data_IF_934796444576
#
_entry.id   IF_934796444576
#
_cell.length_a   1.000
_cell.length_b   1.000
_cell.length_c   1.000
_cell.angle_alpha   90.00
_cell.angle_beta   90.00
_cell.angle_gamma   90.00
#
_symmetry.space_group_name_H-M   'P 1'
#
loop_
_entity.id
_entity.type
_entity.pdbx_description
1 polymer ?
#
# COMPACT_ATOMS: atom_id res chain seq x y z
N UNK A 1 -23.77 -1.19 16.08
CA UNK A 1 -23.58 -0.30 14.61
C UNK A 1 -23.32 -1.94 13.66
N UNK A 2 -23.72 -2.30 12.63
CA UNK A 2 -23.20 -3.05 11.84
C UNK A 2 -22.36 -2.80 10.47
N UNK A 3 -21.11 -3.21 10.88
CA UNK A 3 -19.77 -3.22 9.65
C UNK A 3 -20.37 -3.77 8.27
N UNK A 4 -21.30 -3.44 7.64
CA UNK A 4 -21.48 -4.00 6.45
C UNK A 4 -21.27 -3.41 5.66
N UNK A 5 -20.18 -3.76 4.66
CA UNK A 5 -18.96 -3.41 3.46
C UNK A 5 -19.98 -3.67 2.51
N UNK A 6 -19.87 -2.65 1.25
CA UNK A 6 -20.41 -3.05 -0.24
C UNK A 6 -19.10 -2.79 -0.58
N UNK A 7 -18.27 -3.90 -1.15
CA UNK A 7 -17.29 -3.84 -2.00
C UNK A 7 -17.50 -4.26 -3.53
N UNK A 8 -17.33 -3.37 -4.32
CA UNK A 8 -17.28 -3.94 -5.88
C UNK A 8 -16.09 -4.81 -6.58
N UNK A 9 -16.12 -5.77 -6.76
CA UNK A 9 -15.17 -6.71 -7.40
C UNK A 9 -14.64 -5.86 -8.13
N UNK A 10 -13.40 -6.13 -8.73
CA UNK A 10 -12.38 -5.70 -9.94
C UNK A 10 -12.64 -7.01 -11.15
N UNK A 11 -12.72 -8.09 -10.86
CA UNK A 11 -12.61 -8.92 -11.54
C UNK A 11 -14.21 -9.59 -12.08
N UNK A 12 -15.29 -9.51 -11.27
CA UNK A 12 -16.49 -9.86 -11.24
C UNK A 12 -17.37 -8.82 -12.34
N UNK A 13 -17.02 -7.66 -11.96
CA UNK A 13 -18.03 -6.25 -11.72
C UNK A 13 -19.33 -6.06 -10.98
N UNK A 14 -19.13 -7.47 -9.84
CA UNK A 14 -19.86 -7.94 -8.89
C UNK A 14 -20.25 -7.13 -7.82
N UNK A 15 -21.34 -6.68 -7.48
CA UNK A 15 -21.78 -6.13 -5.73
C UNK A 15 -21.26 -7.18 -4.68
N UNK A 16 -20.28 -7.11 -4.00
CA UNK A 16 -20.76 -7.98 -2.61
C UNK A 16 -20.99 -7.29 -1.75
N UNK A 17 -21.75 -7.95 -0.92
CA UNK A 17 -22.23 -7.49 0.39
C UNK A 17 -21.95 -8.18 0.96
N UNK A 18 -21.81 -8.45 2.64
CA UNK A 18 -20.78 -8.87 3.47
C UNK A 18 -20.36 -8.06 4.72
N UNK A 19 -20.01 -8.35 6.18
CA UNK A 19 -19.47 -8.30 6.91
C UNK A 19 -18.04 -7.86 6.91
N UNK A 20 -17.19 -6.79 7.29
CA UNK A 20 -15.78 -6.44 7.60
C UNK A 20 -15.45 -8.17 7.87
N UNK A 21 -15.75 -8.63 9.11
CA UNK A 21 -15.12 -9.93 9.35
C UNK A 21 -15.47 -10.95 8.58
N UNK A 22 -16.00 -11.11 7.71
CA UNK A 22 -16.34 -12.08 6.53
C UNK A 22 -14.99 -12.03 5.42
N UNK A 23 -14.53 -10.53 5.11
CA UNK A 23 -13.86 -10.27 4.40
C UNK A 23 -12.18 -10.36 4.94
N UNK A 24 -11.91 -9.88 6.50
CA UNK A 24 -10.68 -10.40 6.74
C UNK A 24 -10.72 -11.79 6.89
N UNK A 25 -11.59 -12.64 7.51
CA UNK A 25 -11.30 -14.01 7.81
C UNK A 25 -10.96 -14.82 6.06
N UNK A 26 -11.65 -14.37 5.40
CA UNK A 26 -11.52 -14.75 4.16
C UNK A 26 -10.29 -14.46 3.16
N UNK A 27 -9.77 -13.28 3.58
CA UNK A 27 -7.81 -12.87 3.11
C UNK A 27 -7.32 -13.61 4.24
N UNK A 28 -7.62 -14.04 5.71
CA UNK A 28 -6.33 -15.18 6.59
C UNK A 28 -6.68 -16.10 5.83
N UNK A 29 -7.51 -16.50 5.50
CA UNK A 29 -7.54 -18.39 4.67
C UNK A 29 -6.59 -18.55 3.70
N UNK A 30 -7.15 -17.52 2.66
CA UNK A 30 -6.41 -17.02 1.53
C UNK A 30 -4.69 -17.04 2.06
N UNK A 31 -4.58 -16.34 2.30
CA UNK A 31 -2.97 -16.17 2.95
C UNK A 31 -2.17 -17.38 3.58
N UNK A 32 -3.15 -17.93 4.24
CA UNK A 32 -2.66 -19.10 5.31
C UNK A 32 -2.62 -20.31 3.88
N UNK A 33 -3.57 -20.41 3.35
CA UNK A 33 -3.65 -21.50 1.81
C UNK A 33 -2.47 -21.48 1.06
N UNK A 34 -2.05 -19.81 1.02
CA UNK A 34 -1.13 -19.80 -0.54
C UNK A 34 0.28 -19.53 0.07
N UNK A 35 0.24 -19.33 1.37
CA UNK A 35 1.84 -18.97 1.91
C UNK A 35 2.37 -18.19 1.26
N UNK A 36 1.52 -16.76 0.70
CA UNK A 36 2.13 -15.88 -0.68
C UNK A 36 2.47 -14.77 -0.17
N UNK A 37 2.12 -14.92 0.69
CA UNK A 37 2.07 -13.47 1.77
C UNK A 37 3.12 -13.85 3.16
N UNK A 38 4.16 -12.64 3.33
CA UNK A 38 4.77 -12.24 4.45
C UNK A 38 4.71 -11.45 5.07
N UNK A 39 4.41 -11.11 6.23
CA UNK A 39 4.25 -10.35 7.27
C UNK A 39 5.54 -9.49 7.64
N UNK A 40 5.51 -7.95 7.66
CA UNK A 40 6.71 -7.37 7.72
C UNK A 40 7.03 -7.16 8.92
N UNK A 41 6.19 -7.24 10.02
CA UNK A 41 6.54 -7.30 11.42
C UNK A 41 6.29 -5.80 11.78
N UNK A 42 7.36 -5.32 12.56
CA UNK A 42 7.91 -4.08 13.19
C UNK A 42 8.60 -3.27 11.85
N UNK A 43 9.19 -3.53 10.27
CA UNK A 43 9.76 -3.38 10.02
C UNK A 43 9.11 -3.09 8.14
N UNK A 44 8.07 -2.26 8.82
CA UNK A 44 7.49 -1.31 7.52
C UNK A 44 8.61 -0.72 6.51
N UNK A 45 8.49 -0.76 5.37
CA UNK A 45 10.03 -0.07 4.47
C UNK A 45 9.37 1.20 4.09
N UNK A 46 8.10 1.17 4.36
CA UNK A 46 7.16 2.72 3.74
C UNK A 46 7.62 3.96 4.15
N UNK A 47 7.96 3.88 5.21
CA UNK A 47 8.73 5.99 6.25
C UNK A 47 9.86 5.70 5.78
N UNK A 48 10.88 4.98 5.34
CA UNK A 48 12.36 5.15 4.82
C UNK A 48 12.03 5.02 3.31
N UNK A 49 11.28 4.15 2.40
CA UNK A 49 11.02 4.49 1.10
C UNK A 49 10.36 5.87 1.05
N UNK A 50 9.47 6.83 1.85
CA UNK A 50 9.34 7.95 1.07
C UNK A 50 10.21 9.31 1.89
N UNK A 51 11.04 8.88 2.86
CA UNK A 51 12.14 9.72 2.86
C UNK A 51 13.20 9.65 2.16
N UNK A 52 13.67 8.27 1.40
CA UNK A 52 14.78 8.37 0.71
C UNK A 52 14.13 9.30 -0.73
N UNK A 53 12.92 8.90 -1.02
CA UNK A 53 12.14 9.71 -2.46
C UNK A 53 12.22 10.83 -1.88
N UNK A 54 11.62 11.55 -1.45
CA UNK A 54 11.70 12.78 -0.81
C UNK A 54 13.27 13.51 -1.18
N UNK A 55 14.35 12.78 -0.37
CA UNK A 55 15.70 13.56 -0.24
C UNK A 55 15.96 13.52 -1.83
N UNK A 56 16.29 12.65 -2.64
CA UNK A 56 16.82 12.67 -3.86
C UNK A 56 15.70 13.58 -4.94
N UNK A 57 14.22 13.96 -4.67
CA UNK A 57 13.99 15.31 -4.93
C UNK A 57 14.40 16.01 -4.85
N UNK A 58 14.32 16.38 -3.29
CA UNK A 58 15.36 17.61 -3.08
C UNK A 58 16.52 17.70 -3.50
N UNK A 59 17.59 16.75 -3.92
CA UNK A 59 18.76 17.07 -4.33
C UNK A 59 18.86 17.37 -5.92
N UNK A 60 17.99 16.63 -7.16
CA UNK A 60 17.26 16.86 -7.67
C UNK A 60 16.59 18.84 -8.28
N UNK A 61 16.27 18.81 -7.12
CA UNK A 61 15.61 20.38 -7.35
C UNK A 61 16.94 21.53 -6.68
N UNK A 62 17.59 20.93 -6.09
CA UNK A 62 19.04 21.58 -5.45
C UNK A 62 19.97 22.10 -6.75
N UNK A 63 20.19 20.93 -7.71
CA UNK A 63 20.70 20.83 -8.87
C UNK A 63 20.12 21.31 -10.14
N UNK A 64 18.98 21.88 -10.01
CA UNK A 64 17.98 23.09 -10.53
C UNK A 64 17.36 21.87 -11.92
N UNK A 65 17.86 20.75 -11.65
CA UNK A 65 17.10 19.36 -12.69
C UNK A 65 15.85 19.73 -13.05
N UNK A 66 15.06 19.65 -11.84
CA UNK A 66 13.37 20.24 -11.40
C UNK A 66 13.30 21.81 -10.97
N UNK A 67 11.70 22.11 -11.32
CA UNK A 67 11.68 23.45 -11.17
C UNK A 67 10.93 22.81 -9.49
N UNK A 68 10.65 23.95 -8.50
CA UNK A 68 9.95 24.36 -7.50
C UNK A 68 8.23 23.51 -7.41
N UNK A 69 7.78 23.88 -8.59
CA UNK A 69 6.73 23.39 -8.93
C UNK A 69 6.41 22.11 -8.99
N UNK A 70 7.36 20.79 -9.65
CA UNK A 70 7.35 19.93 -9.76
C UNK A 70 7.83 19.59 -8.35
N UNK A 71 9.05 20.08 -7.65
CA UNK A 71 9.32 19.56 -6.59
C UNK A 71 7.82 19.17 -5.47
N UNK A 72 7.16 19.90 -5.31
CA UNK A 72 6.07 20.13 -5.17
C UNK A 72 4.88 19.28 -5.01
N UNK A 73 4.72 19.19 -6.20
CA UNK A 73 4.01 18.03 -7.08
C UNK A 73 4.31 16.69 -7.04
N UNK A 74 5.92 16.41 -6.72
CA UNK A 74 6.21 15.06 -6.52
C UNK A 74 6.82 14.25 -5.19
N UNK A 75 6.55 15.19 -4.57
CA UNK A 75 7.00 15.15 -3.27
C UNK A 75 5.68 14.56 -2.44
N UNK A 76 6.21 13.14 -2.13
CA UNK A 76 5.38 12.19 -1.60
C UNK A 76 4.90 12.34 -0.01
N UNK A 77 4.08 12.95 0.70
CA UNK A 77 3.18 12.66 1.67
C UNK A 77 3.23 11.63 2.74
N UNK A 78 3.78 11.75 3.76
CA UNK A 78 3.03 10.09 4.75
C UNK A 78 1.83 10.00 4.40
N UNK A 79 0.88 10.75 4.44
CA UNK A 79 -0.40 10.71 5.12
C UNK A 79 -1.21 10.20 3.40
N UNK A 80 -0.59 10.37 2.62
CA UNK A 80 -1.33 10.04 1.12
C UNK A 80 -0.48 8.53 0.57
N UNK A 81 0.45 8.38 1.07
CA UNK A 81 1.19 6.96 0.57
C UNK A 81 0.95 5.89 1.49
N UNK A 82 0.85 4.63 0.46
CA UNK A 82 0.13 3.27 0.80
C UNK A 82 1.65 2.14 0.14
N UNK A 83 1.62 1.29 0.81
CA UNK A 83 3.07 0.84 0.27
C UNK A 83 1.84 -0.58 -0.92
N UNK A 84 2.21 -0.37 -2.14
CA UNK A 84 1.66 -0.82 -3.04
C UNK A 84 1.52 -2.05 -2.57
N UNK A 85 0.12 -3.12 -2.80
CA UNK A 85 0.20 -4.62 -2.51
C UNK A 85 0.53 -5.62 -3.57
N UNK A 86 1.92 -4.99 -4.62
CA UNK A 86 2.11 -5.15 -6.27
C UNK A 86 3.57 -5.92 -5.92
N UNK A 87 3.84 -7.41 -6.30
CA UNK A 87 4.42 -8.35 -6.74
C UNK A 87 5.48 -7.60 -7.01
N UNK A 88 6.66 -8.60 -6.96
CA UNK A 88 7.83 -8.85 -7.53
C UNK A 88 8.34 -10.42 -7.01
N UNK A 89 7.79 -11.28 -7.85
CA UNK A 89 9.06 -12.45 -7.49
C UNK A 89 8.79 -13.39 -6.33
N UNK A 90 7.61 -14.32 -6.32
CA UNK A 90 7.80 -14.82 -5.12
C UNK A 90 6.62 -14.77 -3.97
N UNK A 91 6.97 -13.30 -3.20
CA UNK A 91 6.44 -13.60 -1.59
C UNK A 91 5.75 -11.78 -1.89
N UNK A 92 4.26 -11.92 -1.31
CA UNK A 92 3.89 -10.94 -1.41
C UNK A 92 4.23 -9.91 0.25
N UNK A 93 4.02 -8.82 0.35
CA UNK A 93 4.49 -8.16 1.96
C UNK A 93 3.14 -7.49 2.02
N UNK A 94 2.97 -7.95 3.43
CA UNK A 94 1.56 -7.27 4.47
C UNK A 94 2.32 -5.89 5.75
N UNK A 95 1.70 -5.14 5.96
CA UNK A 95 1.78 -4.91 7.06
C UNK A 95 0.79 -4.57 8.05
N UNK A 96 1.34 -5.99 9.23
CA UNK A 96 0.41 -6.23 10.17
C UNK A 96 0.62 -5.76 11.32
N UNK A 97 -1.03 -4.66 11.29
CA UNK A 97 -1.63 -4.00 12.62
C UNK A 97 -2.33 -4.55 13.29
#
# INVERSE_FOLDING_TARGET
ISNIILRKSDKSKVFHLGKLEDYRKKSEEYMDKTQAYKCLGNEDPLPDSIKRTNKYLLDLRLAKWITQKQYELLSIKPNEAELAHLYSLGELLFSCT
#
